data_IF_904700986596
#
_entry.id   IF_904700986596
#
_cell.length_a   1.000
_cell.length_b   1.000
_cell.length_c   1.000
_cell.angle_alpha   90.00
_cell.angle_beta   90.00
_cell.angle_gamma   90.00
#
_symmetry.space_group_name_H-M   'P 1'
#
loop_
_entity.id
_entity.type
_entity.pdbx_description
1 polymer ?
#
# COMPACT_ATOMS: atom_id res chain seq x y z
N UNK A 1 13.46 4.32 -24.36
CA UNK A 1 12.91 3.92 -24.22
C UNK A 1 12.12 4.97 -24.19
N UNK A 2 11.95 5.07 -24.39
CA UNK A 2 11.74 4.99 -24.26
C UNK A 2 10.81 4.87 -23.86
N UNK A 3 10.96 4.70 -24.07
CA UNK A 3 9.90 5.08 -24.16
C UNK A 3 9.40 4.98 -23.36
N UNK A 4 9.33 5.11 -23.78
CA UNK A 4 9.01 5.53 -22.75
C UNK A 4 8.56 5.63 -22.64
N UNK A 5 8.41 5.65 -22.77
CA UNK A 5 7.82 5.95 -21.69
C UNK A 5 6.75 6.13 -21.06
N UNK A 6 6.93 6.13 -21.28
CA UNK A 6 6.04 6.34 -21.02
C UNK A 6 5.32 6.65 -20.62
N UNK A 7 5.04 5.85 -20.12
CA UNK A 7 4.76 6.47 -19.27
C UNK A 7 4.86 7.42 -18.59
N UNK A 8 5.19 7.74 -18.50
CA UNK A 8 4.96 8.80 -18.13
C UNK A 8 4.37 9.32 -17.45
N UNK A 9 3.77 9.09 -17.65
CA UNK A 9 3.02 10.55 -17.12
C UNK A 9 2.37 10.15 -15.85
N UNK A 10 2.71 9.03 -15.44
CA UNK A 10 2.94 8.61 -13.79
C UNK A 10 3.81 8.98 -12.98
N UNK A 11 3.62 9.78 -11.84
CA UNK A 11 4.73 10.40 -11.08
C UNK A 11 5.78 9.03 -10.68
N UNK A 12 5.13 8.11 -10.72
CA UNK A 12 5.90 6.73 -10.09
C UNK A 12 6.85 6.28 -10.83
N UNK A 13 7.83 6.04 -10.77
CA UNK A 13 8.35 4.80 -11.27
C UNK A 13 8.47 3.10 -10.84
N UNK A 14 8.93 2.22 -11.53
CA UNK A 14 9.26 1.42 -10.90
C UNK A 14 10.38 1.63 -9.75
N UNK A 15 11.27 1.62 -9.74
CA UNK A 15 12.05 2.40 -8.66
C UNK A 15 11.58 2.65 -7.50
N UNK A 16 10.80 3.92 -7.92
CA UNK A 16 9.99 4.68 -7.00
C UNK A 16 9.35 3.96 -6.09
N UNK A 17 8.39 2.73 -6.74
CA UNK A 17 7.44 2.50 -5.80
C UNK A 17 8.20 1.43 -4.74
N UNK A 18 9.47 1.02 -5.81
CA UNK A 18 10.00 -0.36 -4.85
C UNK A 18 10.98 0.23 -3.05
N UNK A 19 11.42 1.50 -3.48
CA UNK A 19 12.04 2.24 -2.44
C UNK A 19 10.39 2.71 -2.00
N UNK A 20 9.59 3.12 -2.26
CA UNK A 20 8.52 3.53 -1.25
C UNK A 20 7.99 2.47 -0.76
N UNK A 21 7.71 1.09 -0.71
CA UNK A 21 7.27 0.33 -0.45
C UNK A 21 8.32 -0.05 0.54
N UNK A 22 9.48 0.24 0.47
CA UNK A 22 10.41 -0.76 1.66
C UNK A 22 10.83 0.15 2.70
N UNK A 23 10.52 1.73 2.44
CA UNK A 23 10.27 2.47 3.68
C UNK A 23 8.97 2.12 4.09
N UNK A 24 7.53 1.65 3.70
CA UNK A 24 6.19 1.50 4.06
C UNK A 24 7.00 0.03 5.45
N UNK A 25 7.47 -0.80 4.59
CA UNK A 25 7.71 -2.10 5.77
C UNK A 25 8.48 -1.48 6.34
N UNK A 26 9.85 -0.91 6.61
CA UNK A 26 10.12 -0.29 7.50
C UNK A 26 9.70 0.35 8.73
N UNK A 27 8.85 1.06 8.30
CA UNK A 27 8.28 2.05 9.22
C UNK A 27 7.16 0.69 9.87
N UNK A 28 6.76 0.08 9.31
CA UNK A 28 5.80 -0.89 9.87
C UNK A 28 6.65 -1.85 10.55
N UNK A 29 7.82 -2.62 10.79
CA UNK A 29 8.31 -2.65 11.15
C UNK A 29 8.78 -2.06 12.67
N UNK A 30 9.46 -1.01 12.22
CA UNK A 30 9.29 -0.48 13.56
C UNK A 30 8.24 0.07 14.83
N UNK A 31 7.22 -0.34 14.25
CA UNK A 31 5.78 0.09 14.89
C UNK A 31 5.42 -1.38 15.51
N UNK A 32 6.15 -2.18 15.36
CA UNK A 32 6.01 -3.31 16.24
C UNK A 32 5.39 -4.57 15.25
N UNK A 33 4.61 -4.14 13.58
CA UNK A 33 4.26 -4.79 12.70
C UNK A 33 5.23 -5.88 12.01
N UNK A 34 4.63 -7.65 11.97
CA UNK A 34 5.76 -8.07 11.24
C UNK A 34 4.78 -7.92 9.94
N UNK A 35 5.98 -8.09 9.06
CA UNK A 35 5.28 -7.70 7.42
C UNK A 35 5.88 -9.38 7.15
N UNK A 36 4.60 -9.35 6.42
CA UNK A 36 3.92 -10.63 5.63
C UNK A 36 4.45 -10.57 4.48
N UNK A 37 4.24 -9.72 3.77
CA UNK A 37 4.66 -9.29 2.11
C UNK A 37 4.57 -8.19 2.05
N UNK A 38 6.01 -7.91 0.77
CA UNK A 38 5.90 -7.03 0.05
C UNK A 38 5.75 -6.77 -1.47
N UNK A 39 5.10 -6.03 -1.96
CA UNK A 39 4.62 -5.92 -3.34
C UNK A 39 4.26 -6.94 -4.00
N UNK A 40 2.66 -7.60 -3.02
CA UNK A 40 2.50 -9.00 -3.08
C UNK A 40 1.38 -8.97 -4.48
N UNK A 41 1.59 -10.00 -5.08
CA UNK A 41 0.52 -10.08 -6.74
C UNK A 41 0.06 -11.31 -6.11
N UNK A 42 -1.57 -11.36 -6.69
CA UNK A 42 -2.11 -12.25 -7.00
C UNK A 42 -3.39 -12.61 -8.08
N UNK A 43 -2.02 -13.69 -8.82
CA UNK A 43 -3.60 -13.51 -10.04
C UNK A 43 -2.88 -12.17 -11.01
N UNK A 44 -3.31 -11.98 -11.77
CA UNK A 44 -2.67 -11.34 -13.30
C UNK A 44 -3.06 -9.93 -12.72
N UNK A 45 -3.92 -9.46 -11.84
CA UNK A 45 -4.83 -8.26 -11.94
C UNK A 45 -4.28 -7.78 -10.34
N UNK A 46 -4.29 -8.31 -9.61
CA UNK A 46 -4.16 -7.63 -8.05
C UNK A 46 -3.04 -7.57 -7.53
N UNK A 47 -2.40 -6.58 -6.85
CA UNK A 47 -1.15 -6.03 -6.18
C UNK A 47 -1.78 -5.65 -4.79
N UNK A 48 -1.00 -6.25 -3.81
CA UNK A 48 -0.77 -5.10 -2.55
C UNK A 48 0.66 -4.66 -2.10
N UNK A 49 0.73 -3.59 -2.14
CA UNK A 49 2.21 -2.75 -1.53
C UNK A 49 2.88 -3.19 -0.47
N UNK A 50 1.73 -3.55 0.72
CA UNK A 50 2.40 -4.18 1.83
C UNK A 50 1.51 -4.52 2.61
N UNK A 51 1.76 -5.64 3.13
CA UNK A 51 1.08 -6.91 4.07
C UNK A 51 1.68 -6.73 5.79
N UNK A 52 1.11 -6.85 6.75
CA UNK A 52 1.40 -6.50 8.10
C UNK A 52 0.54 -7.05 8.44
N UNK A 53 1.29 -7.27 10.36
CA UNK A 53 0.22 -7.90 10.91
C UNK A 53 0.89 -7.35 12.24
N UNK A 54 0.02 -7.42 13.43
CA UNK A 54 0.94 -7.17 15.11
C UNK A 54 -0.89 -7.55 15.34
N UNK A 55 -0.42 -8.69 16.36
CA UNK A 55 -1.22 -9.66 17.35
C UNK A 55 -2.17 -9.89 16.48
N UNK A 56 -3.65 -9.99 16.87
CA UNK A 56 -4.92 -10.12 15.83
C UNK A 56 -5.50 -9.21 15.18
N UNK A 57 -4.89 -8.03 14.09
CA UNK A 57 -5.05 -7.11 13.44
C UNK A 57 -3.98 -7.65 12.46
N UNK A 58 -4.68 -7.74 10.93
CA UNK A 58 -3.96 -7.62 9.80
C UNK A 58 -4.40 -6.45 8.85
N UNK A 59 -3.11 -6.02 8.38
CA UNK A 59 -3.12 -4.33 7.97
C UNK A 59 -2.23 -4.62 6.54
N UNK A 60 -3.56 -3.92 5.57
CA UNK A 60 -3.06 -3.88 4.20
C UNK A 60 -2.77 -2.53 3.99
N UNK A 61 -1.89 -2.22 3.32
CA UNK A 61 -0.84 -0.64 3.47
C UNK A 61 -0.91 -0.52 1.89
N UNK A 62 -1.79 0.80 1.51
CA UNK A 62 -1.16 1.35 0.51
C UNK A 62 -0.35 1.92 0.57
N UNK A 63 0.70 2.02 -0.20
CA UNK A 63 1.58 3.17 -0.45
C UNK A 63 1.67 4.31 -1.27
N UNK A 64 2.04 5.25 -0.88
CA UNK A 64 1.91 6.64 -2.02
C UNK A 64 3.69 7.06 -2.21
N UNK A 65 3.90 7.07 -3.17
CA UNK A 65 4.91 8.13 -3.39
C UNK A 65 5.13 9.05 -4.06
N UNK A 66 5.49 10.12 -4.08
CA UNK A 66 5.62 11.48 -4.55
C UNK A 66 7.16 12.13 -4.06
N UNK A 67 7.57 13.04 -5.18
CA UNK A 67 8.46 14.12 -5.16
C UNK A 67 8.39 14.75 -3.97
N UNK A 68 7.44 15.69 -4.09
CA UNK A 68 7.07 17.08 -3.26
C UNK A 68 5.45 16.76 -3.05
N UNK A 69 5.15 17.78 -1.93
CA UNK A 69 3.80 17.85 -1.46
C UNK A 69 2.84 18.59 -2.27
N UNK A 70 3.53 19.39 -3.39
CA UNK A 70 2.65 20.53 -4.21
C UNK A 70 1.61 19.62 -5.06
N UNK A 71 1.20 18.72 -5.01
CA UNK A 71 0.44 18.07 -5.53
C UNK A 71 -0.77 17.20 -4.78
N UNK A 72 -1.28 17.89 -3.77
CA UNK A 72 -2.30 17.64 -3.04
C UNK A 72 -1.97 16.76 -1.43
N UNK A 73 -2.68 16.43 -0.45
CA UNK A 73 -3.06 15.91 0.52
C UNK A 73 -2.46 14.63 0.22
N UNK A 74 -1.80 13.93 1.04
CA UNK A 74 -1.55 12.63 1.36
C UNK A 74 -3.07 11.53 1.37
N UNK A 75 -3.96 11.79 2.15
CA UNK A 75 -5.28 11.02 2.29
C UNK A 75 -6.15 11.44 0.88
N UNK A 76 -6.14 12.69 -0.02
CA UNK A 76 -6.50 12.33 -1.52
C UNK A 76 -6.21 11.41 -2.06
N UNK A 77 -5.26 11.14 -1.89
CA UNK A 77 -4.56 9.79 -2.85
C UNK A 77 -5.10 8.46 -2.91
N UNK A 78 -6.44 8.18 -2.00
CA UNK A 78 -6.64 6.82 -2.46
C UNK A 78 -8.47 7.15 -2.32
N UNK A 79 -8.77 6.96 -3.69
CA UNK A 79 -10.19 7.59 -4.30
C UNK A 79 -10.90 6.06 -4.65
N UNK A 80 -12.20 6.54 -4.82
CA UNK A 80 -12.82 5.38 -4.70
C UNK A 80 -12.48 4.00 -5.81
N UNK A 81 -12.00 3.99 -7.15
CA UNK A 81 -11.50 3.46 -7.81
C UNK A 81 -10.58 2.54 -7.13
N UNK A 82 -9.60 3.27 -6.14
CA UNK A 82 -8.59 2.60 -5.53
C UNK A 82 -8.69 1.87 -4.62
N UNK A 83 -9.57 2.24 -3.93
CA UNK A 83 -10.47 1.62 -2.71
C UNK A 83 -10.70 0.33 -3.15
N UNK A 84 -11.56 1.01 -4.42
CA UNK A 84 -11.93 -0.94 -5.09
C UNK A 84 -11.40 -1.86 -5.22
N UNK A 85 -10.20 -1.34 -5.87
CA UNK A 85 -9.35 -1.86 -6.58
C UNK A 85 -8.13 -3.15 -4.64
N UNK A 86 -8.13 -2.26 -4.03
CA UNK A 86 -7.45 -2.52 -2.66
C UNK A 86 -8.31 -3.88 -2.21
N UNK A 87 -9.62 -3.30 -2.00
CA UNK A 87 -10.59 -4.03 -1.56
C UNK A 87 -10.41 -5.57 -1.86
N UNK A 88 -10.53 -5.56 -3.71
CA UNK A 88 -10.08 -6.68 -4.24
C UNK A 88 -9.36 -7.36 -3.78
N UNK A 89 -8.24 -6.80 -4.13
CA UNK A 89 -6.80 -7.75 -3.49
C UNK A 89 -6.28 -8.17 -2.40
N UNK A 90 -7.15 -7.38 -1.60
CA UNK A 90 -7.58 -7.84 -0.23
C UNK A 90 -8.05 -9.02 0.55
N UNK A 91 -9.09 -9.46 -0.59
CA UNK A 91 -10.31 -10.45 -0.21
C UNK A 91 -9.46 -11.48 -0.82
N UNK A 92 -8.89 -11.35 -1.88
CA UNK A 92 -8.22 -12.45 -2.95
C UNK A 92 -7.01 -13.18 -1.79
N UNK A 93 -6.49 -12.20 -0.95
CA UNK A 93 -5.04 -12.42 -0.60
C UNK A 93 -5.81 -13.06 1.01
N UNK A 94 -6.83 -13.15 1.26
CA UNK A 94 -7.65 -13.67 2.45
C UNK A 94 -8.04 -15.02 1.90
N UNK A 95 -8.48 -15.03 1.05
CA UNK A 95 -8.71 -16.07 0.29
C UNK A 95 -7.72 -17.41 0.20
N UNK A 96 -6.55 -16.91 0.10
CA UNK A 96 -4.94 -17.49 -0.53
C UNK A 96 -4.52 -18.00 0.62
N UNK A 97 -4.29 -17.21 1.76
CA UNK A 97 -3.95 -17.46 3.15
C UNK A 97 -3.94 -18.08 4.48
N UNK A 98 -5.78 -17.88 4.07
CA UNK A 98 -6.05 -18.44 5.09
C UNK A 98 -5.79 -18.65 6.89
N UNK A 99 -4.83 -17.63 7.03
CA UNK A 99 -4.42 -17.65 8.77
C UNK A 99 -6.05 -16.74 9.33
N UNK A 100 -5.66 -16.52 10.69
CA UNK A 100 -6.90 -16.07 11.61
C UNK A 100 -6.57 -14.58 11.89
N UNK A 101 -7.09 -13.66 11.95
CA UNK A 101 -7.48 -12.47 12.31
C UNK A 101 -8.26 -11.82 12.99
N UNK A 102 -8.89 -11.22 13.79
CA UNK A 102 -9.79 -10.30 14.36
C UNK A 102 -10.17 -8.89 14.16
N UNK A 103 -9.15 -8.47 13.48
CA UNK A 103 -9.43 -7.07 12.95
C UNK A 103 -8.59 -6.80 11.72
N UNK A 104 -9.37 -6.23 10.82
CA UNK A 104 -9.21 -6.09 9.48
C UNK A 104 -8.57 -4.19 9.45
N UNK A 105 -7.37 -4.03 8.75
CA UNK A 105 -6.92 -2.52 8.76
C UNK A 105 -6.70 -2.03 7.54
N UNK A 106 -6.91 -0.81 6.60
CA UNK A 106 -6.39 -0.39 5.55
C UNK A 106 -5.92 1.06 5.63
N UNK A 107 -4.84 0.93 5.76
CA UNK A 107 -3.72 2.46 6.40
C UNK A 107 -2.89 2.28 4.75
N UNK A 108 -2.54 3.81 4.96
CA UNK A 108 -1.75 4.49 4.01
C UNK A 108 -0.57 4.75 4.20
N UNK A 109 0.37 4.64 3.59
CA UNK A 109 1.49 4.97 3.95
C UNK A 109 2.37 6.03 2.75
N UNK A 110 2.17 7.39 2.97
CA UNK A 110 2.72 8.23 2.07
C UNK A 110 4.21 8.50 2.45
N UNK A 111 5.01 8.40 0.89
CA UNK A 111 6.46 8.42 0.96
C UNK A 111 6.97 10.08 0.36
N UNK A 112 7.58 10.60 0.54
CA UNK A 112 7.98 12.28 -0.15
C UNK A 112 9.03 12.44 -0.13
N UNK A 113 9.56 12.17 -1.46
CA UNK A 113 11.29 11.92 -1.66
C UNK A 113 11.13 11.10 -3.13
N UNK A 114 12.55 11.30 -3.23
CA UNK A 114 13.04 10.21 -4.09
C UNK A 114 14.38 9.53 -3.71
N UNK A 115 13.86 7.84 -4.10
CA UNK A 115 15.13 7.12 -4.20
C UNK A 115 16.40 7.73 -4.11
N UNK A 116 17.06 7.78 -2.85
CA UNK A 116 18.51 8.34 -2.45
C UNK A 116 18.39 8.97 -1.32
N UNK A 117 17.14 9.88 -1.19
CA UNK A 117 17.29 11.00 -0.27
C UNK A 117 17.03 9.96 1.17
N UNK A 118 18.45 10.81 1.86
CA UNK A 118 18.83 9.69 2.72
C UNK A 118 17.29 10.39 4.46
N UNK A 119 16.16 11.43 4.18
CA UNK A 119 15.27 11.94 5.31
C UNK A 119 14.06 12.18 4.03
N UNK A 120 13.51 10.98 3.73
CA UNK A 120 12.33 11.68 3.15
C UNK A 120 10.98 11.30 3.75
N UNK A 121 10.38 12.44 3.74
CA UNK A 121 9.15 12.61 4.64
C UNK A 121 8.30 10.97 4.56
N UNK A 122 8.17 10.57 5.36
CA UNK A 122 7.13 9.59 5.96
C UNK A 122 5.49 9.80 6.74
N UNK A 123 4.69 9.62 6.23
CA UNK A 123 3.66 9.85 6.95
C UNK A 123 2.76 8.45 7.02
N UNK A 124 2.27 8.18 8.35
CA UNK A 124 1.58 6.83 8.42
C UNK A 124 0.02 7.35 8.45
N UNK A 125 -1.15 6.63 7.41
CA UNK A 125 -2.47 7.13 7.94
C UNK A 125 -2.95 5.82 8.16
N UNK A 126 -3.16 5.55 9.63
CA UNK A 126 -3.98 4.04 10.20
C UNK A 126 -5.64 4.74 10.04
N UNK A 127 -5.74 3.70 9.68
CA UNK A 127 -7.45 2.98 9.30
C UNK A 127 -7.99 4.46 7.83
N UNK A 128 -7.23 4.23 7.33
CA UNK A 128 -7.34 5.44 5.81
C UNK A 128 -8.87 5.38 5.00
N UNK A 129 -8.79 4.06 5.08
CA UNK A 129 -10.30 3.31 4.43
C UNK A 129 -10.46 2.22 4.91
N UNK A 130 -12.21 1.56 4.69
CA UNK A 130 -12.60 0.79 4.50
C UNK A 130 -12.41 0.24 3.64
N UNK A 131 -13.31 -1.59 3.85
CA UNK A 131 -13.25 -2.38 2.76
C UNK A 131 -14.42 -1.69 1.81
N UNK A 132 -14.61 -1.91 0.54
CA UNK A 132 -15.87 -1.34 -0.30
C UNK A 132 -16.67 -2.46 -0.09
N UNK A 133 -17.72 -1.87 0.14
CA UNK A 133 -19.00 -2.19 0.80
C UNK A 133 -19.22 -3.61 -0.77
N UNK A 134 -19.09 -3.42 -1.92
CA UNK A 134 -19.38 -4.29 -3.21
C UNK A 134 -18.84 -6.11 -2.64
N UNK A 135 -17.57 -6.28 -1.87
CA UNK A 135 -16.98 -6.91 -1.62
C UNK A 135 -17.18 -6.98 0.27
N UNK A 136 -17.28 -8.80 0.41
CA UNK A 136 -17.69 -9.39 1.21
C UNK A 136 -16.29 -10.70 1.90
N UNK A 137 -15.54 -10.23 2.83
CA UNK A 137 -14.93 -11.03 3.59
C UNK A 137 -14.84 -12.10 3.92
N UNK A 138 -13.65 -12.81 3.72
CA UNK A 138 -14.55 -14.37 3.19
C UNK A 138 -14.56 -15.97 4.45
N UNK A 139 -14.52 -14.91 5.88
CA UNK A 139 -14.43 -15.07 6.95
C UNK A 139 -15.40 -14.45 8.08
#
# INVERSE_FOLDING_TARGET
DMKQGGGQMTSRTKASGDWGEAIAAKLMRKAGYRVLGIGVRLGPRDELDVVARKKDVLVFVEVKTRKSEAFGRPADAVNAAKRKTVSRAAVHYLQACRFKYDFLRFDVVEVIGEPGDRKPVVRHIENAFTLDPRYTLPY
#
